data_IF_327885537455
#
_entry.id   IF_327885537455
#
_cell.length_a   1.000
_cell.length_b   1.000
_cell.length_c   1.000
_cell.angle_alpha   90.00
_cell.angle_beta   90.00
_cell.angle_gamma   90.00
#
_symmetry.space_group_name_H-M   'P 1'
#
loop_
_entity.id
_entity.type
_entity.pdbx_description
1 polymer ?
#
# COMPACT_ATOMS: atom_id res chain seq x y z
N UNK A 1 -12.46 -3.26 21.98
CA UNK A 1 -12.18 -2.23 23.45
C UNK A 1 -10.41 -1.86 23.29
N UNK A 2 -9.93 -1.32 22.77
CA UNK A 2 -8.26 -0.83 23.16
C UNK A 2 -8.66 0.63 23.20
N UNK A 3 -8.74 0.96 24.58
CA UNK A 3 -8.25 2.42 25.09
C UNK A 3 -6.98 2.17 25.63
N UNK A 4 -6.21 3.07 25.09
CA UNK A 4 -5.20 2.98 25.99
C UNK A 4 -5.16 4.62 26.61
N UNK A 5 -5.02 4.72 27.98
CA UNK A 5 -4.42 5.59 28.83
C UNK A 5 -3.08 5.64 28.85
N UNK A 6 -2.27 6.77 28.22
CA UNK A 6 -0.83 6.72 28.29
C UNK A 6 -0.28 7.89 29.26
N UNK A 7 0.30 7.57 30.42
CA UNK A 7 0.48 8.17 31.92
C UNK A 7 -0.65 8.50 32.69
N UNK A 8 -0.56 7.68 33.71
CA UNK A 8 -1.28 8.24 35.02
C UNK A 8 0.13 7.78 35.55
N UNK A 9 0.58 9.48 36.29
CA UNK A 9 1.87 9.48 37.13
C UNK A 9 0.76 10.01 38.62
N UNK A 10 1.06 9.86 39.68
CA UNK A 10 -0.21 10.04 40.64
C UNK A 10 0.32 11.17 41.23
N UNK A 11 0.35 12.40 40.49
CA UNK A 11 -0.27 13.59 41.05
C UNK A 11 -0.92 14.47 39.94
N UNK A 12 -1.88 14.38 40.36
CA UNK A 12 -3.04 15.61 39.60
C UNK A 12 -2.36 15.65 37.81
N UNK A 13 -2.28 14.85 37.15
CA UNK A 13 -1.97 14.95 35.43
C UNK A 13 -2.97 15.12 34.69
N UNK A 14 -3.39 16.16 34.17
CA UNK A 14 -4.21 16.26 33.09
C UNK A 14 -3.65 14.95 31.70
N UNK A 15 -4.30 14.19 31.63
CA UNK A 15 -4.10 13.02 30.13
C UNK A 15 -3.88 13.62 29.05
N UNK A 16 -2.65 13.78 28.71
CA UNK A 16 -2.00 14.34 27.35
C UNK A 16 -2.67 13.81 26.46
N UNK A 17 -3.22 12.85 26.31
CA UNK A 17 -3.98 12.23 25.16
C UNK A 17 -5.09 11.51 25.52
N UNK A 18 -6.01 11.51 24.68
CA UNK A 18 -7.36 10.73 24.56
C UNK A 18 -7.67 9.81 23.37
N UNK A 19 -7.56 8.18 23.43
CA UNK A 19 -8.04 7.46 21.86
C UNK A 19 -8.42 6.67 22.06
N UNK A 20 -9.50 6.98 21.71
CA UNK A 20 -11.10 5.71 21.27
C UNK A 20 -10.93 5.49 19.93
N UNK A 21 -10.65 4.23 19.31
CA UNK A 21 -10.67 3.59 17.79
C UNK A 21 -11.50 2.80 17.85
N UNK A 22 -11.78 2.36 17.22
CA UNK A 22 -12.85 0.73 16.82
C UNK A 22 -12.84 0.81 14.65
N UNK A 23 -12.44 -0.09 14.71
CA UNK A 23 -12.52 -0.62 13.27
C UNK A 23 -12.54 -1.91 12.68
N UNK A 24 -13.70 -2.11 12.15
CA UNK A 24 -14.54 -3.10 11.52
C UNK A 24 -14.55 -3.68 10.04
N UNK A 25 -13.88 -4.52 9.30
CA UNK A 25 -14.13 -4.54 7.86
C UNK A 25 -14.28 -5.81 7.47
N UNK A 26 -15.96 -5.70 6.96
CA UNK A 26 -16.43 -7.12 6.26
C UNK A 26 -16.05 -7.00 4.71
N UNK A 27 -15.26 -8.10 4.66
CA UNK A 27 -14.82 -8.54 2.78
C UNK A 27 -15.50 -9.42 2.18
N UNK A 28 -16.36 -8.94 1.37
CA UNK A 28 -16.30 -9.98 0.03
C UNK A 28 -15.88 -10.21 -1.00
N UNK A 29 -15.26 -10.78 -1.37
CA UNK A 29 -14.32 -11.53 -2.50
C UNK A 29 -14.66 -12.73 -3.69
N UNK A 30 -14.55 -12.31 -4.38
CA UNK A 30 -15.16 -13.50 -5.24
C UNK A 30 -13.88 -13.25 -6.72
N UNK A 31 -13.98 -14.44 -7.12
CA UNK A 31 -12.86 -14.75 -8.37
C UNK A 31 -12.66 -15.88 -9.29
N UNK A 32 -12.96 -15.16 -10.81
CA UNK A 32 -12.80 -16.88 -11.41
C UNK A 32 -11.87 -16.60 -12.08
N UNK A 33 -11.46 -17.81 -12.76
CA UNK A 33 -10.42 -18.65 -13.35
C UNK A 33 -10.35 -19.00 -14.13
N UNK A 34 -9.83 -18.70 -15.61
CA UNK A 34 -10.30 -19.81 -16.59
C UNK A 34 -8.64 -19.30 -17.61
N UNK A 35 -8.30 -21.26 -17.73
CA UNK A 35 -7.53 -21.60 -19.07
C UNK A 35 -8.39 -21.78 -20.12
N UNK A 36 -8.27 -20.90 -21.02
CA UNK A 36 -8.77 -21.00 -22.14
C UNK A 36 -7.97 -21.77 -23.30
N UNK A 37 -6.75 -21.97 -22.86
CA UNK A 37 -5.75 -22.56 -23.73
C UNK A 37 -4.37 -23.23 -23.14
N UNK A 38 -3.77 -23.93 -23.46
CA UNK A 38 -2.23 -24.06 -23.18
C UNK A 38 -1.50 -23.05 -22.59
N UNK A 39 -1.80 -21.63 -23.50
CA UNK A 39 -1.38 -21.01 -23.89
C UNK A 39 -1.94 -19.70 -23.32
N UNK A 40 -2.94 -19.62 -22.89
CA UNK A 40 -3.97 -18.39 -22.50
C UNK A 40 -4.77 -19.03 -21.34
N UNK A 41 -4.46 -18.05 -20.13
CA UNK A 41 -5.11 -18.10 -18.73
C UNK A 41 -5.22 -16.53 -18.51
N UNK A 42 -6.89 -16.65 -17.84
CA UNK A 42 -7.74 -15.17 -17.42
C UNK A 42 -7.90 -15.39 -15.99
N UNK A 43 -7.68 -14.59 -15.46
CA UNK A 43 -8.35 -13.86 -14.08
C UNK A 43 -8.93 -12.73 -14.02
N UNK A 44 -9.98 -12.83 -13.46
CA UNK A 44 -11.07 -11.69 -12.89
C UNK A 44 -11.45 -12.37 -11.23
N UNK A 45 -11.58 -10.95 -10.93
CA UNK A 45 -11.86 -10.71 -9.36
C UNK A 45 -12.12 -9.16 -8.73
N UNK A 46 -13.54 -9.45 -7.90
CA UNK A 46 -13.80 -8.86 -7.54
C UNK A 46 -14.00 -8.68 -6.01
N UNK A 47 -13.74 -7.32 -5.69
CA UNK A 47 -13.62 -7.25 -3.70
C UNK A 47 -14.63 -6.05 -3.50
N UNK A 48 -15.01 -6.36 -2.62
CA UNK A 48 -16.03 -5.21 -1.76
C UNK A 48 -15.06 -5.58 -0.42
N UNK A 49 -15.08 -4.23 0.02
CA UNK A 49 -15.06 -3.97 1.04
C UNK A 49 -15.66 -3.22 2.43
N UNK A 50 -16.17 -2.99 3.25
CA UNK A 50 -17.29 -2.26 3.83
C UNK A 50 -16.62 -2.05 5.35
N UNK A 51 -15.74 -0.83 5.54
CA UNK A 51 -15.32 -0.43 6.81
C UNK A 51 -15.98 0.58 7.75
N UNK A 52 -16.14 -0.24 8.67
CA UNK A 52 -16.95 0.15 9.93
C UNK A 52 -15.94 0.77 10.79
N UNK A 53 -16.18 2.15 11.29
CA UNK A 53 -15.02 2.98 11.89
C UNK A 53 -15.58 3.83 12.96
N UNK A 54 -14.99 4.08 14.15
CA UNK A 54 -15.18 5.05 15.54
C UNK A 54 -13.98 5.51 15.77
N UNK A 55 -13.35 6.71 15.74
CA UNK A 55 -12.35 6.98 16.20
C UNK A 55 -12.46 8.33 17.15
N UNK A 56 -11.59 8.92 17.77
CA UNK A 56 -12.07 9.89 18.77
C UNK A 56 -10.59 10.09 19.50
N UNK A 57 -10.09 11.44 18.47
CA UNK A 57 -8.61 11.35 19.33
C UNK A 57 -8.07 12.87 19.46
N UNK A 58 -8.39 12.84 20.88
CA UNK A 58 -7.75 14.45 21.55
C UNK A 58 -6.58 14.44 22.19
N UNK A 59 -5.80 15.47 21.60
CA UNK A 59 -4.39 15.67 21.90
C UNK A 59 -4.06 17.24 23.13
N UNK A 60 -3.54 17.11 24.06
CA UNK A 60 -3.22 18.75 24.80
C UNK A 60 -2.20 19.12 23.93
N UNK A 61 -2.48 20.23 23.50
CA UNK A 61 -1.05 20.98 22.60
C UNK A 61 -0.07 21.35 23.17
N UNK A 62 0.00 21.78 25.23
CA UNK A 62 0.77 21.49 25.59
C UNK A 62 0.67 21.01 27.03
N UNK A 63 1.26 20.73 27.74
CA UNK A 63 1.60 19.86 29.10
C UNK A 63 0.35 20.88 29.79
N UNK A 64 -0.33 20.14 30.85
CA UNK A 64 -1.73 20.60 31.41
C UNK A 64 -2.79 21.74 31.14
N UNK A 65 -2.99 21.58 29.52
CA UNK A 65 -3.64 22.40 28.49
C UNK A 65 -4.65 21.29 28.33
N UNK A 66 -6.21 22.02 28.42
CA UNK A 66 -7.40 20.97 27.77
C UNK A 66 -6.73 20.17 26.59
N UNK A 67 -7.66 19.20 26.38
CA UNK A 67 -7.52 17.40 25.15
C UNK A 67 -8.28 18.89 23.92
N UNK A 68 -7.80 19.01 23.06
CA UNK A 68 -8.46 19.17 21.62
C UNK A 68 -8.54 18.26 20.74
N UNK A 69 -9.47 18.00 19.93
CA UNK A 69 -9.80 16.82 18.85
C UNK A 69 -9.06 16.89 17.57
N UNK A 70 -8.20 16.07 17.53
CA UNK A 70 -7.05 16.50 16.40
C UNK A 70 -8.35 15.33 14.90
N UNK A 71 -8.82 14.56 15.98
CA UNK A 71 -9.42 13.38 14.65
C UNK A 71 -10.65 12.64 15.37
N UNK A 72 -11.98 12.92 14.80
CA UNK A 72 -12.78 12.71 15.11
C UNK A 72 -14.44 12.13 14.09
N UNK A 73 -14.68 10.93 14.03
CA UNK A 73 -15.26 10.20 13.16
C UNK A 73 -16.00 9.19 13.22
N UNK A 74 -17.38 8.41 12.75
CA UNK A 74 -18.14 7.51 13.15
C UNK A 74 -18.67 7.37 11.96
N UNK A 75 -18.72 6.11 11.21
CA UNK A 75 -19.75 5.50 10.17
C UNK A 75 -19.17 4.89 9.65
N UNK A 76 -19.33 4.69 8.33
CA UNK A 76 -19.09 3.60 7.27
C UNK A 76 -18.71 4.02 5.99
N UNK A 77 -17.97 3.47 5.34
CA UNK A 77 -17.63 3.74 4.21
C UNK A 77 -17.28 2.30 3.09
N UNK A 78 -17.02 2.32 1.80
CA UNK A 78 -16.40 1.12 1.59
C UNK A 78 -15.85 1.84 0.39
N UNK A 79 -14.57 0.22 0.10
CA UNK A 79 -13.60 0.62 -0.60
C UNK A 79 -14.11 -0.92 -1.91
N UNK A 80 -14.79 -0.53 -3.29
CA UNK A 80 -14.61 -1.38 -4.37
C UNK A 80 -13.71 -1.81 -4.88
N UNK A 81 -13.33 -2.95 -5.43
CA UNK A 81 -12.11 -3.26 -6.05
C UNK A 81 -12.39 -4.46 -7.55
N UNK A 82 -11.84 -4.11 -8.66
CA UNK A 82 -11.97 -4.99 -9.53
C UNK A 82 -10.77 -4.92 -10.30
N UNK A 83 -10.53 -6.39 -10.99
CA UNK A 83 -9.29 -6.90 -11.64
C UNK A 83 -9.40 -7.71 -13.01
N UNK A 84 -9.10 -7.50 -13.65
CA UNK A 84 -8.93 -8.63 -14.95
C UNK A 84 -7.52 -8.93 -14.95
N UNK A 85 -6.34 -10.12 -15.13
CA UNK A 85 -5.52 -9.93 -15.45
C UNK A 85 -5.37 -11.45 -16.77
N UNK A 86 -4.61 -11.79 -17.30
CA UNK A 86 -4.43 -12.50 -18.73
C UNK A 86 -2.93 -12.79 -18.30
N UNK A 87 -2.60 -14.04 -18.80
CA UNK A 87 -1.26 -14.52 -19.27
C UNK A 87 -1.21 -15.33 -20.44
N UNK A 88 -0.46 -14.60 -21.11
CA UNK A 88 -0.22 -15.09 -22.97
C UNK A 88 0.74 -15.98 -23.14
N UNK A 89 1.20 -16.68 -23.48
CA UNK A 89 2.68 -17.56 -24.22
C UNK A 89 2.64 -16.95 -25.94
N UNK A 90 3.14 -16.26 -25.59
CA UNK A 90 3.59 -15.69 -27.05
C UNK A 90 3.98 -16.84 -27.93
N UNK A 91 5.10 -17.16 -27.09
CA UNK A 91 6.01 -18.32 -27.79
C UNK A 91 6.30 -19.41 -26.91
N UNK A 92 7.29 -20.20 -26.46
CA UNK A 92 7.71 -21.67 -26.04
C UNK A 92 8.78 -20.59 -24.83
N UNK A 93 9.32 -19.33 -25.59
CA UNK A 93 10.13 -18.73 -24.43
C UNK A 93 9.61 -17.52 -24.29
N UNK A 94 8.70 -17.01 -24.78
CA UNK A 94 8.00 -15.45 -24.83
C UNK A 94 6.77 -15.50 -23.57
N UNK A 95 6.44 -15.28 -22.50
CA UNK A 95 4.83 -15.27 -21.75
C UNK A 95 4.67 -13.58 -21.18
N UNK A 96 3.96 -13.02 -21.53
CA UNK A 96 2.87 -12.04 -21.94
C UNK A 96 2.13 -11.73 -20.50
N UNK A 97 2.12 -11.21 -19.39
CA UNK A 97 1.21 -11.10 -18.46
C UNK A 97 0.78 -9.24 -18.67
N UNK A 98 -0.29 -9.04 -18.67
CA UNK A 98 -1.22 -8.17 -18.59
C UNK A 98 -2.35 -8.09 -17.89
N UNK A 99 -2.71 -6.84 -17.28
CA UNK A 99 -3.84 -6.38 -16.33
C UNK A 99 -4.14 -5.42 -15.77
N UNK A 100 -5.53 -5.29 -15.76
CA UNK A 100 -6.04 -3.79 -15.11
C UNK A 100 -6.50 -4.15 -13.94
N UNK A 101 -6.22 -3.19 -13.19
CA UNK A 101 -7.00 -2.97 -11.63
C UNK A 101 -7.54 -1.88 -11.52
N UNK A 102 -8.99 -1.61 -10.51
CA UNK A 102 -9.41 -0.53 -10.32
C UNK A 102 -10.10 -0.40 -9.04
N UNK A 103 -10.22 0.86 -8.47
CA UNK A 103 -10.95 0.79 -7.18
C UNK A 103 -11.49 2.10 -6.73
N UNK A 104 -12.61 1.87 -6.19
CA UNK A 104 -13.73 3.59 -5.61
C UNK A 104 -13.68 3.38 -4.40
N UNK A 105 -13.15 4.52 -3.80
CA UNK A 105 -13.52 4.66 -2.27
C UNK A 105 -14.95 6.08 -2.17
N UNK A 106 -15.93 5.12 -1.82
CA UNK A 106 -17.19 5.94 -1.23
C UNK A 106 -17.11 7.06 -1.11
N UNK A 107 -16.23 6.82 0.31
CA UNK A 107 -16.10 8.18 1.17
C UNK A 107 -16.29 9.26 0.48
N UNK A 108 -15.09 9.33 -0.66
CA UNK A 108 -15.09 10.66 -0.86
C UNK A 108 -15.35 10.50 -2.53
N UNK A 109 -16.05 9.52 -3.26
CA UNK A 109 -16.02 8.90 -4.53
C UNK A 109 -14.93 8.89 -5.47
N UNK A 110 -13.99 9.23 -5.37
CA UNK A 110 -12.10 9.08 -5.38
C UNK A 110 -12.09 7.66 -5.97
N UNK A 111 -11.15 7.45 -7.55
CA UNK A 111 -11.34 6.20 -8.05
C UNK A 111 -9.84 5.89 -8.47
N UNK A 112 -9.56 4.98 -8.59
CA UNK A 112 -7.84 4.79 -9.27
C UNK A 112 -8.24 3.74 -10.79
N UNK A 113 -7.68 3.49 -11.60
CA UNK A 113 -7.07 2.66 -12.63
C UNK A 113 -5.96 1.98 -12.91
N UNK A 114 -5.36 1.05 -12.59
CA UNK A 114 -3.70 0.49 -12.83
C UNK A 114 -3.75 -0.58 -13.23
N UNK A 115 -3.08 0.23 -14.81
CA UNK A 115 -3.04 -1.12 -15.77
C UNK A 115 -1.22 -1.78 -15.21
N UNK A 116 -1.29 -2.71 -15.48
CA UNK A 116 0.00 -3.91 -15.05
C UNK A 116 0.82 -4.64 -16.71
N UNK A 117 1.84 -4.54 -16.66
CA UNK A 117 2.33 -5.49 -17.61
C UNK A 117 3.20 -5.62 -17.45
N UNK A 118 3.99 -7.42 -17.50
CA UNK A 118 5.26 -7.84 -17.69
C UNK A 118 5.28 -8.92 -19.01
N UNK A 119 6.74 -8.90 -19.30
CA UNK A 119 6.92 -9.23 -20.39
C UNK A 119 8.15 -10.22 -19.94
N UNK A 120 8.25 -11.52 -20.02
CA UNK A 120 9.17 -12.67 -19.62
C UNK A 120 9.79 -13.66 -20.65
N UNK A 121 11.13 -13.60 -20.62
CA UNK A 121 11.86 -14.36 -21.86
C UNK A 121 12.64 -15.30 -21.17
N UNK A 122 12.34 -16.51 -21.55
CA UNK A 122 13.01 -17.82 -21.34
C UNK A 122 14.37 -17.71 -22.01
N UNK A 123 15.48 -16.82 -22.13
CA UNK A 123 16.43 -17.29 -23.04
C UNK A 123 17.55 -18.39 -23.21
N UNK A 124 17.33 -19.17 -22.12
CA UNK A 124 18.12 -20.36 -22.16
C UNK A 124 17.14 -21.63 -20.75
N UNK A 125 17.88 -22.85 -21.23
CA UNK A 125 17.00 -23.53 -20.08
C UNK A 125 17.30 -22.94 -18.42
N UNK A 126 18.37 -22.52 -18.07
CA UNK A 126 18.60 -22.22 -16.99
C UNK A 126 18.77 -20.51 -16.92
N UNK A 127 18.60 -19.64 -17.75
CA UNK A 127 18.20 -18.29 -18.01
C UNK A 127 17.35 -17.44 -17.80
N UNK A 128 16.98 -16.93 -17.09
CA UNK A 128 15.45 -16.05 -17.13
C UNK A 128 15.62 -14.63 -17.27
N UNK A 129 14.96 -13.96 -18.12
CA UNK A 129 14.86 -12.68 -17.93
C UNK A 129 13.47 -11.79 -17.82
N UNK A 130 13.01 -11.27 -16.89
CA UNK A 130 11.76 -10.25 -17.44
C UNK A 130 11.74 -8.46 -17.28
N UNK A 131 10.61 -7.94 -17.56
CA UNK A 131 10.70 -6.76 -17.53
C UNK A 131 8.88 -6.59 -16.81
N UNK A 132 8.96 -5.60 -15.74
CA UNK A 132 7.67 -5.44 -15.35
C UNK A 132 7.28 -4.14 -15.04
N UNK A 133 6.15 -3.80 -15.69
CA UNK A 133 5.92 -2.03 -15.15
C UNK A 133 4.61 -2.74 -14.47
N UNK A 134 4.14 -1.56 -13.69
CA UNK A 134 2.65 -1.72 -12.35
C UNK A 134 2.38 -0.13 -11.89
N UNK A 135 0.97 0.29 -12.26
CA UNK A 135 0.81 1.60 -11.50
C UNK A 135 -0.16 0.46 -10.43
N UNK A 136 -0.05 1.25 -9.19
CA UNK A 136 -0.66 0.61 -7.75
C UNK A 136 -1.22 1.88 -6.99
N UNK A 137 -2.06 1.74 -6.41
CA UNK A 137 -2.39 3.17 -5.45
C UNK A 137 -3.19 2.77 -3.93
N UNK A 138 -3.13 3.36 -3.12
CA UNK A 138 -3.49 2.78 -2.07
C UNK A 138 -4.49 3.85 -1.34
N UNK A 139 -5.21 3.55 -0.50
CA UNK A 139 -5.99 4.97 0.06
C UNK A 139 -4.98 5.58 1.42
N UNK A 140 -5.53 6.22 2.33
CA UNK A 140 -4.85 6.72 3.27
C UNK A 140 -5.48 5.60 4.14
N UNK A 141 -5.49 6.19 5.71
CA UNK A 141 -5.92 5.13 7.33
C UNK A 141 -6.81 6.32 7.58
N UNK A 142 -7.75 5.29 7.65
CA UNK A 142 -9.05 6.23 7.85
C UNK A 142 -9.17 7.23 9.29
N UNK A 143 -8.00 7.66 9.93
CA UNK A 143 -8.24 8.44 11.12
C UNK A 143 -7.36 10.42 10.16
N UNK A 144 -6.73 10.06 8.93
CA UNK A 144 -6.15 10.85 8.12
C UNK A 144 -7.16 11.31 7.20
N UNK A 145 -8.53 10.90 6.98
CA UNK A 145 -9.60 11.95 6.62
C UNK A 145 -10.65 11.97 7.34
N UNK A 146 -10.21 12.02 8.79
CA UNK A 146 -11.26 12.66 9.55
C UNK A 146 -10.74 13.87 11.06
N UNK A 147 -9.22 14.10 10.12
CA UNK A 147 -8.24 14.84 10.73
C UNK A 147 -9.00 16.05 10.94
N UNK A 148 -9.46 17.49 12.46
CA UNK A 148 -9.63 18.29 12.53
C UNK A 148 -8.78 19.50 12.81
N UNK A 149 -9.31 20.57 12.44
CA UNK A 149 -8.36 21.85 12.45
C UNK A 149 -9.45 22.75 13.25
N UNK A 150 -8.60 23.80 14.10
CA UNK A 150 -9.37 24.78 14.68
C UNK A 150 -9.51 25.71 13.96
N UNK A 151 -8.89 26.34 13.08
CA UNK A 151 -9.27 27.13 11.61
C UNK A 151 -9.86 26.85 10.58
N UNK A 152 -10.66 26.06 10.78
CA UNK A 152 -11.55 25.19 9.94
C UNK A 152 -12.71 24.72 10.66
N UNK A 153 -13.16 25.72 11.67
CA UNK A 153 -14.02 25.41 12.69
C UNK A 153 -14.83 24.03 13.19
N UNK A 154 -13.34 23.15 13.40
CA UNK A 154 -13.65 21.56 13.47
C UNK A 154 -14.46 21.10 12.26
N UNK A 155 -14.34 21.23 11.34
CA UNK A 155 -14.63 20.57 10.06
C UNK A 155 -13.54 19.52 9.22
N UNK A 156 -13.55 18.59 8.96
CA UNK A 156 -12.45 17.51 8.19
C UNK A 156 -11.73 17.61 7.27
N UNK A 157 -10.46 18.07 7.08
CA UNK A 157 -10.06 18.68 6.23
C UNK A 157 -9.41 18.22 4.92
N UNK A 158 -9.29 16.43 5.51
CA UNK A 158 -9.07 15.87 4.14
C UNK A 158 -9.52 14.61 3.78
N UNK A 159 -10.78 15.08 3.73
CA UNK A 159 -11.97 13.90 3.55
C UNK A 159 -11.68 13.51 1.95
N UNK A 160 -11.48 14.71 1.14
CA UNK A 160 -11.47 14.77 0.11
C UNK A 160 -9.96 14.46 -0.60
N UNK A 161 -9.30 14.00 0.48
CA UNK A 161 -7.68 13.09 -0.22
C UNK A 161 -8.34 12.01 -1.67
N UNK A 162 -7.24 12.38 -2.73
CA UNK A 162 -6.98 11.47 -3.71
C UNK A 162 -6.48 10.12 -3.26
N UNK A 163 -6.29 9.01 -3.59
CA UNK A 163 -5.28 7.76 -3.62
C UNK A 163 -3.63 8.14 -3.76
N UNK A 164 -2.78 7.92 -2.67
CA UNK A 164 -1.61 8.03 -3.06
C UNK A 164 -1.48 6.55 -4.05
N UNK A 165 -0.58 7.39 -5.38
CA UNK A 165 -0.19 6.50 -6.46
C UNK A 165 1.40 6.31 -6.50
N UNK A 166 1.66 4.81 -7.22
CA UNK A 166 2.98 4.44 -7.36
C UNK A 166 2.94 3.62 -8.59
N UNK A 167 4.26 3.90 -9.66
CA UNK A 167 4.39 3.55 -10.62
C UNK A 167 5.69 2.52 -10.43
N UNK A 168 5.88 1.15 -10.59
CA UNK A 168 6.66 0.46 -10.38
C UNK A 168 7.75 0.12 -11.81
N UNK A 169 8.74 -0.08 -11.84
CA UNK A 169 9.59 -0.74 -13.24
C UNK A 169 10.65 -1.53 -12.72
N UNK A 170 10.76 -2.65 -12.70
CA UNK A 170 11.45 -3.73 -12.21
C UNK A 170 12.06 -4.74 -13.50
N UNK A 171 13.15 -4.72 -13.78
CA UNK A 171 13.92 -6.03 -14.30
C UNK A 171 14.16 -7.12 -13.52
N UNK A 172 14.04 -8.43 -13.80
CA UNK A 172 14.31 -9.71 -13.16
C UNK A 172 15.22 -10.34 -13.66
N UNK A 173 16.60 -10.84 -13.36
CA UNK A 173 17.56 -11.81 -13.84
C UNK A 173 17.59 -12.70 -13.04
N UNK A 174 16.71 -13.96 -13.41
CA UNK A 174 16.76 -15.15 -12.96
C UNK A 174 18.23 -16.50 -13.67
N UNK A 175 19.08 -17.25 -13.05
CA UNK A 175 19.84 -17.85 -13.06
C UNK A 175 20.26 -18.90 -12.57
N UNK A 176 19.60 -20.18 -12.69
CA UNK A 176 19.44 -21.98 -12.25
C UNK A 176 21.05 -21.94 -12.55
N UNK A 177 21.99 -21.92 -11.45
CA UNK A 177 22.92 -22.51 -10.76
C UNK A 177 23.09 -24.27 -10.87
N UNK A 178 21.84 -24.56 -10.49
CA UNK A 178 21.96 -26.42 -10.39
C UNK A 178 19.93 -26.39 -10.66
N UNK A 179 19.93 -27.61 -10.16
CA UNK A 179 18.88 -28.04 -10.70
C UNK A 179 17.70 -28.03 -9.22
N UNK A 180 19.01 -27.35 -8.03
CA UNK A 180 18.25 -26.97 -6.99
C UNK A 180 19.08 -25.48 -6.16
N UNK A 181 19.43 -24.89 -7.25
CA UNK A 181 19.44 -23.80 -6.88
C UNK A 181 19.50 -22.54 -7.67
N UNK A 182 18.71 -21.14 -7.10
CA UNK A 182 18.58 -20.43 -8.25
C UNK A 182 19.27 -18.71 -7.69
N UNK A 183 19.50 -18.23 -8.18
CA UNK A 183 19.95 -17.06 -8.22
C UNK A 183 18.60 -16.25 -8.87
N UNK A 184 18.76 -14.62 -8.25
CA UNK A 184 17.75 -14.04 -8.71
C UNK A 184 17.98 -12.40 -8.45
N UNK A 185 18.14 -11.87 -9.25
CA UNK A 185 18.76 -10.44 -9.03
C UNK A 185 17.49 -9.58 -9.86
N UNK A 186 17.06 -8.44 -8.84
CA UNK A 186 15.83 -7.91 -9.15
C UNK A 186 16.61 -6.55 -8.80
N UNK A 187 16.43 -5.36 -10.06
CA UNK A 187 16.71 -3.61 -9.78
C UNK A 187 15.28 -3.36 -10.35
N UNK A 188 15.18 -2.35 -9.38
CA UNK A 188 13.82 -1.79 -9.53
C UNK A 188 13.77 -0.34 -9.38
N UNK A 189 12.96 0.12 -9.94
CA UNK A 189 12.49 2.25 -9.36
C UNK A 189 11.19 1.82 -9.23
N UNK A 190 10.69 3.30 -8.32
CA UNK A 190 9.29 3.11 -8.21
C UNK A 190 9.09 4.97 -8.01
N UNK A 191 8.35 5.46 -8.60
CA UNK A 191 7.79 7.21 -8.64
C UNK A 191 7.00 6.74 -8.23
N UNK A 192 6.79 7.59 -6.96
CA UNK A 192 5.45 8.07 -6.16
C UNK A 192 5.17 9.23 -6.63
N UNK A 193 3.74 9.38 -6.24
CA UNK A 193 2.61 10.68 -6.96
C UNK A 193 1.47 10.80 -6.29
N UNK A 194 0.98 12.03 -6.22
CA UNK A 194 -0.59 12.38 -5.65
C UNK A 194 0.05 12.08 -3.71
N UNK A 195 1.04 12.25 -3.45
CA UNK A 195 1.18 11.78 -1.92
C UNK A 195 0.75 12.63 -1.56
N UNK A 196 0.38 12.49 0.01
CA UNK A 196 -0.34 13.96 0.81
C UNK A 196 0.66 14.42 1.78
N UNK A 197 0.98 15.14 1.56
CA UNK A 197 1.78 16.64 1.98
C UNK A 197 1.03 17.98 2.64
N UNK A 198 1.71 18.65 3.30
CA UNK A 198 1.52 19.66 3.53
C UNK A 198 1.34 20.96 3.18
N UNK A 199 0.31 21.67 2.49
CA UNK A 199 -0.41 22.84 1.31
C UNK A 199 0.77 23.60 1.34
N UNK A 200 1.75 24.02 2.51
CA UNK A 200 2.98 24.86 2.66
C UNK A 200 4.22 24.77 2.70
N UNK A 201 4.01 22.77 3.18
CA UNK A 201 5.47 22.86 3.39
C UNK A 201 5.91 21.05 2.51
N UNK A 202 6.62 20.74 2.07
CA UNK A 202 7.10 19.63 1.56
C UNK A 202 6.98 18.06 2.09
N UNK A 203 6.89 18.37 3.82
CA UNK A 203 6.63 17.82 4.86
C UNK A 203 5.36 16.77 4.49
N UNK A 204 5.80 15.17 4.41
CA UNK A 204 4.71 14.21 3.61
C UNK A 204 4.66 13.45 5.04
N UNK A 205 3.11 12.57 4.88
CA UNK A 205 3.01 11.70 5.55
C UNK A 205 3.54 10.83 5.69
N UNK A 206 3.92 10.36 4.74
CA UNK A 206 5.12 9.00 4.44
C UNK A 206 6.14 8.73 5.34
N UNK A 207 6.66 10.46 5.63
CA UNK A 207 8.12 10.85 6.31
C UNK A 207 7.29 10.86 8.22
N UNK A 208 6.62 10.54 8.34
CA UNK A 208 5.77 10.72 9.79
C UNK A 208 6.92 9.97 10.90
N UNK A 209 7.35 10.00 11.71
CA UNK A 209 7.47 8.70 13.27
C UNK A 209 6.34 9.16 13.86
N UNK A 210 5.54 10.29 14.01
CA UNK A 210 4.23 10.31 14.55
C UNK A 210 3.00 9.33 14.28
N UNK A 211 2.37 8.76 15.16
CA UNK A 211 1.43 7.86 14.54
C UNK A 211 0.10 8.15 14.36
N UNK A 212 -0.25 9.77 14.65
CA UNK A 212 -1.41 10.31 13.90
C UNK A 212 -0.97 11.45 13.21
N UNK A 213 -2.03 12.09 12.62
CA UNK A 213 -1.95 13.51 11.94
C UNK A 213 -3.03 14.27 12.36
N UNK A 214 -2.41 15.92 12.16
CA UNK A 214 -3.17 16.83 12.47
C UNK A 214 -3.20 17.97 11.62
N UNK A 215 -2.82 18.15 10.41
CA UNK A 215 -2.30 18.85 9.23
C UNK A 215 -3.29 18.61 8.28
N UNK A 216 -4.03 19.85 7.40
CA UNK A 216 -4.64 19.78 6.34
C UNK A 216 -3.58 19.49 5.48
N UNK A 217 -3.94 18.47 4.49
CA UNK A 217 -2.94 17.72 3.42
C UNK A 217 -3.89 17.91 2.24
N UNK A 218 -2.64 17.97 1.38
CA UNK A 218 -3.02 17.91 -0.39
C UNK A 218 -2.39 17.53 -0.98
N UNK A 219 -2.34 16.43 -1.87
CA UNK A 219 -2.13 15.29 -2.97
C UNK A 219 -1.44 15.88 -3.82
N UNK A 220 0.09 16.60 -3.30
CA UNK A 220 1.02 17.35 -4.29
C UNK A 220 2.32 16.78 -4.43
N UNK A 221 2.90 15.76 -3.28
CA UNK A 221 3.94 15.39 -3.11
C UNK A 221 4.12 14.18 -4.28
N UNK A 222 5.57 14.06 -3.97
CA UNK A 222 6.29 12.84 -5.72
C UNK A 222 7.69 12.20 -4.23
N UNK A 223 7.33 11.39 -4.99
CA UNK A 223 8.81 10.33 -4.28
C UNK A 223 9.52 9.49 -5.24
N UNK A 224 10.83 9.44 -4.59
CA UNK A 224 11.05 8.35 -5.77
C UNK A 224 12.48 7.15 -4.84
N UNK A 225 11.95 5.94 -5.46
CA UNK A 225 13.20 4.74 -4.68
C UNK A 225 13.88 4.15 -5.70
N UNK A 226 14.75 3.53 -5.85
CA UNK A 226 15.27 2.50 -5.82
C UNK A 226 16.04 2.05 -5.54
N UNK A 227 16.03 0.66 -6.18
CA UNK A 227 16.93 -0.58 -5.42
C UNK A 227 16.89 -1.54 -5.99
N UNK A 228 17.90 -2.29 -5.30
CA UNK A 228 18.26 -4.02 -6.08
C UNK A 228 18.09 -4.81 -4.92
N UNK A 229 17.38 -5.77 -5.13
CA UNK A 229 16.98 -7.01 -4.56
C UNK A 229 17.94 -8.32 -5.09
N UNK A 230 18.30 -8.99 -4.05
CA UNK A 230 19.29 -10.28 -4.61
C UNK A 230 18.72 -11.29 -3.78
N UNK A 231 18.56 -12.47 -4.23
CA UNK A 231 18.33 -13.33 -3.56
C UNK A 231 19.03 -14.76 -3.93
N UNK A 232 19.27 -15.36 -3.33
CA UNK A 232 19.85 -17.01 -3.86
C UNK A 232 19.37 -18.03 -2.61
N UNK A 233 18.45 -18.92 -3.47
CA UNK A 233 17.75 -19.97 -2.99
C UNK A 233 18.22 -21.37 -3.35
N UNK A 234 18.18 -22.26 -2.39
CA UNK A 234 18.93 -23.66 -2.66
C UNK A 234 18.01 -24.90 -1.83
N UNK A 235 16.97 -25.30 -2.92
CA UNK A 235 15.68 -26.24 -2.53
C UNK A 235 15.82 -27.36 -1.77
N UNK A 236 15.11 -28.11 -1.06
CA UNK A 236 15.53 -28.91 -0.15
C UNK A 236 16.57 -30.59 -0.66
N UNK A 237 17.31 -30.44 0.11
CA UNK A 237 17.83 -32.04 -0.68
C UNK A 237 18.98 -32.36 0.70
N UNK A 238 18.61 -33.07 1.11
CA UNK A 238 19.17 -34.48 2.39
C UNK A 238 19.04 -33.46 3.55
N UNK A 239 17.51 -33.03 3.64
CA UNK A 239 17.44 -32.50 5.06
C UNK A 239 17.80 -30.59 5.25
N UNK A 240 18.58 -30.69 3.88
CA UNK A 240 18.68 -28.92 4.14
C UNK A 240 17.98 -28.43 2.77
N UNK A 241 17.48 -26.72 3.60
CA UNK A 241 16.90 -25.86 2.60
C UNK A 241 17.40 -24.20 3.16
N UNK A 242 17.93 -23.52 2.37
CA UNK A 242 17.96 -22.41 2.78
C UNK A 242 17.84 -20.91 1.58
N UNK A 243 17.49 -19.88 2.58
CA UNK A 243 17.32 -18.30 1.34
C UNK A 243 18.26 -18.07 1.76
N UNK A 244 18.88 -17.20 1.12
CA UNK A 244 19.43 -15.72 1.77
C UNK A 244 19.04 -14.82 0.45
N UNK A 245 18.44 -13.22 1.26
CA UNK A 245 18.30 -12.50 0.54
C UNK A 245 19.14 -11.05 1.08
N UNK A 246 19.11 -10.29 0.13
CA UNK A 246 19.81 -8.97 0.26
C UNK A 246 19.05 -7.60 -0.49
N UNK A 247 18.55 -6.90 0.01
CA UNK A 247 18.19 -5.76 -0.03
C UNK A 247 19.07 -3.97 -0.40
N UNK A 248 19.36 -3.68 -1.19
CA UNK A 248 19.62 -2.31 -1.16
C UNK A 248 19.02 -1.46 -2.04
N UNK A 249 18.73 0.03 -1.03
CA UNK A 249 17.73 0.52 -1.89
C UNK A 249 18.05 2.60 -1.66
N UNK A 250 17.47 3.12 -2.03
CA UNK A 250 17.65 4.65 -2.10
C UNK A 250 16.53 5.60 -2.48
N UNK A 251 15.71 6.29 -1.14
CA UNK A 251 14.61 6.73 -1.36
C UNK A 251 14.93 8.04 -1.01
#
# INVERSE_FOLDING_TARGET
DGGATLFNHSMESTPYMDLDSKYTNLIFTTTFNRKFSNRFTNKTGFTYTNMFYKMDLSIAPYEAEPLEIVSQGKGNTSLISAYNSSSVGLTERWTLNAGIYGQLLTLNNKWSVEPRVGLKWQATPKTTFALAYGMYSRMEKMDVYFVKTKSTGNQSVNKDLDFTKAQHIMLSFGYKISDRMNLKIEPYIQFLHDVPVMADSSYSVLNRSDFYVEDALVNKGRGRNVGIDITFERFLEKGLYYMISGSWFDS
#
